data_IF_001336359317
#
_entry.id   IF_001336359317
#
_cell.length_a   1.000
_cell.length_b   1.000
_cell.length_c   1.000
_cell.angle_alpha   90.00
_cell.angle_beta   90.00
_cell.angle_gamma   90.00
#
_symmetry.space_group_name_H-M   'P 1'
#
loop_
_entity.id
_entity.type
_entity.pdbx_description
1 polymer ?
#
# COMPACT_ATOMS: atom_id res chain seq x y z
N UNK A 1 20.90 17.56 6.77
CA UNK A 1 19.93 17.01 7.66
C UNK A 1 18.77 17.80 7.77
N UNK A 2 17.87 17.49 7.11
CA UNK A 2 16.20 18.42 6.45
C UNK A 2 15.80 17.91 8.34
N UNK A 3 15.33 19.06 8.89
CA UNK A 3 14.36 19.30 9.42
C UNK A 3 13.13 18.79 9.04
N UNK A 4 12.44 18.39 9.93
CA UNK A 4 10.93 17.48 9.61
C UNK A 4 9.94 19.07 9.82
N UNK A 5 8.96 18.17 9.48
CA UNK A 5 7.88 19.79 10.12
C UNK A 5 7.11 19.37 11.00
N UNK A 6 6.80 20.27 11.78
CA UNK A 6 5.78 19.97 13.23
C UNK A 6 4.24 19.14 12.80
N UNK A 7 3.84 18.92 11.79
CA UNK A 7 2.81 18.26 11.21
C UNK A 7 3.61 16.59 11.18
N UNK A 8 5.11 16.41 10.72
CA UNK A 8 5.43 15.59 10.40
C UNK A 8 5.91 14.26 11.71
N UNK A 9 6.22 15.22 12.52
CA UNK A 9 6.99 14.80 14.04
C UNK A 9 5.26 14.55 14.86
N UNK A 10 4.10 15.19 14.35
CA UNK A 10 2.83 14.81 14.95
C UNK A 10 2.37 13.47 14.27
N UNK A 11 2.22 13.44 13.32
CA UNK A 11 2.04 11.66 12.47
C UNK A 11 2.80 11.08 13.13
N UNK A 12 4.33 11.12 13.18
CA UNK A 12 4.74 9.91 13.75
C UNK A 12 4.97 9.91 15.42
N UNK A 13 4.20 10.50 16.20
CA UNK A 13 4.01 10.53 17.89
C UNK A 13 2.92 9.48 17.51
N UNK A 14 2.12 10.01 16.73
CA UNK A 14 0.68 9.01 17.08
C UNK A 14 0.73 7.81 16.77
N UNK A 15 2.11 7.13 15.44
CA UNK A 15 1.97 5.99 14.88
C UNK A 15 2.62 5.15 15.92
N UNK A 16 3.59 5.69 16.24
CA UNK A 16 3.91 4.90 17.58
C UNK A 16 3.27 4.77 18.48
N UNK A 17 2.38 5.48 18.99
CA UNK A 17 1.56 5.11 19.90
C UNK A 17 -0.01 4.16 19.73
N UNK A 18 0.30 4.43 18.58
CA UNK A 18 -1.15 3.44 17.96
C UNK A 18 0.06 1.58 18.06
N UNK A 19 1.21 1.93 17.85
CA UNK A 19 1.89 0.32 17.67
C UNK A 19 2.13 0.12 19.02
N UNK A 20 2.40 0.75 20.16
CA UNK A 20 2.40 0.55 21.23
C UNK A 20 1.09 0.11 21.97
N UNK A 21 -0.05 0.36 21.41
CA UNK A 21 -1.47 -0.28 22.08
C UNK A 21 -1.56 -1.90 21.43
N UNK A 22 -1.28 -1.42 20.04
CA UNK A 22 -1.31 -2.83 19.87
C UNK A 22 -0.36 -4.03 20.32
N UNK A 23 1.21 -3.27 20.35
CA UNK A 23 2.08 -4.32 20.90
C UNK A 23 1.50 -5.15 22.35
N UNK A 24 1.38 -4.09 22.71
CA UNK A 24 1.10 -4.12 24.57
C UNK A 24 -0.62 -4.45 25.21
N UNK A 25 -1.25 -4.18 24.20
CA UNK A 25 -2.77 -4.46 24.43
C UNK A 25 -3.35 -5.51 23.26
N UNK A 26 -3.49 -5.70 21.98
CA UNK A 26 -4.16 -6.18 21.10
C UNK A 26 -3.36 -7.21 20.89
N UNK A 27 -2.05 -7.65 20.62
CA UNK A 27 -1.04 -8.63 19.69
C UNK A 27 -1.09 -9.77 21.14
N UNK A 28 -1.15 -9.23 22.15
CA UNK A 28 -1.68 -10.92 23.37
C UNK A 28 -2.54 -11.45 23.39
N UNK A 29 -3.99 -10.69 23.16
CA UNK A 29 -5.15 -11.23 22.59
C UNK A 29 -5.38 -12.13 21.78
N UNK A 30 -5.11 -11.68 20.42
CA UNK A 30 -4.73 -12.30 19.48
C UNK A 30 -3.97 -13.44 19.37
N UNK A 31 -2.51 -13.52 19.79
CA UNK A 31 -1.79 -14.86 20.35
C UNK A 31 -2.49 -15.51 21.14
N UNK A 32 -3.52 -15.60 22.28
CA UNK A 32 -3.84 -16.34 23.20
C UNK A 32 -5.26 -16.75 22.60
N UNK A 33 -5.63 -16.14 21.63
CA UNK A 33 -7.15 -16.76 21.43
C UNK A 33 -6.65 -17.57 19.89
N UNK A 34 -5.55 -17.28 19.00
CA UNK A 34 -5.41 -17.74 18.03
C UNK A 34 -6.22 -17.22 17.01
N UNK A 35 -6.20 -15.60 16.80
CA UNK A 35 -6.92 -15.53 15.95
C UNK A 35 -6.33 -15.32 14.50
N UNK A 36 -5.34 -15.48 13.77
CA UNK A 36 -4.84 -15.43 13.11
C UNK A 36 -5.14 -16.65 12.00
N UNK A 37 -5.52 -17.75 12.81
CA UNK A 37 -6.02 -19.29 12.22
C UNK A 37 -8.02 -18.99 11.34
N UNK A 38 -8.33 -17.49 12.11
CA UNK A 38 -10.05 -17.97 11.82
C UNK A 38 -9.90 -15.98 11.05
N UNK A 39 -8.93 -15.39 11.19
CA UNK A 39 -9.07 -14.12 10.80
C UNK A 39 -8.09 -13.52 9.58
N UNK A 40 -7.11 -13.02 10.85
CA UNK A 40 -6.20 -12.06 10.04
C UNK A 40 -4.87 -12.60 10.55
N UNK A 41 -4.16 -12.39 9.66
CA UNK A 41 -2.29 -12.22 10.59
C UNK A 41 -1.94 -11.15 11.50
N UNK A 42 -1.15 -11.72 12.67
CA UNK A 42 -0.94 -10.17 13.52
C UNK A 42 -0.42 -9.59 12.58
N UNK A 43 -0.82 -8.14 12.79
CA UNK A 43 0.16 -6.58 12.54
C UNK A 43 2.05 -6.44 12.88
N UNK A 44 2.36 -6.00 11.19
CA UNK A 44 3.87 -6.11 11.65
C UNK A 44 3.82 -4.29 11.64
N UNK A 45 5.17 -3.70 12.32
CA UNK A 45 5.46 -2.79 12.12
C UNK A 45 5.64 -1.80 10.75
N UNK A 46 5.73 -2.86 9.32
CA UNK A 46 5.78 -2.26 8.27
C UNK A 46 4.20 -2.09 7.84
N UNK A 47 3.50 -2.14 8.40
CA UNK A 47 1.30 -1.62 8.10
C UNK A 47 1.23 -0.81 8.74
N UNK A 48 2.26 -0.71 9.73
CA UNK A 48 1.93 0.73 10.07
C UNK A 48 2.59 1.62 9.39
N UNK A 49 3.74 1.58 8.70
CA UNK A 49 4.58 2.38 8.66
C UNK A 49 4.17 2.58 6.88
N UNK A 50 3.53 1.96 6.50
CA UNK A 50 3.14 1.78 5.44
C UNK A 50 2.69 3.11 3.99
N UNK A 51 3.32 3.63 3.33
CA UNK A 51 2.40 4.89 2.74
C UNK A 51 1.15 4.93 2.35
N UNK A 52 0.02 5.74 2.83
CA UNK A 52 -0.73 5.94 2.77
C UNK A 52 -1.28 4.56 0.83
N UNK A 53 -2.26 3.99 0.64
CA UNK A 53 -2.96 3.67 -0.38
C UNK A 53 -4.08 4.03 -0.95
N UNK A 54 -4.62 3.50 -2.17
CA UNK A 54 -5.37 4.32 -2.86
C UNK A 54 -5.86 3.12 -3.65
N UNK A 55 -7.12 2.30 -3.66
CA UNK A 55 -7.48 1.73 -4.61
C UNK A 55 -8.77 1.84 -5.31
N UNK A 56 -8.24 1.70 -6.53
CA UNK A 56 -9.47 2.26 -7.62
C UNK A 56 -10.15 0.71 -8.20
N UNK A 57 -11.65 0.80 -7.92
CA UNK A 57 -12.55 -0.40 -8.46
C UNK A 57 -13.39 0.33 -9.04
N UNK A 58 -13.52 -0.67 -10.29
CA UNK A 58 -14.76 0.07 -11.45
C UNK A 58 -14.64 -1.37 -12.27
N UNK A 59 -15.63 -1.50 -13.39
CA UNK A 59 -16.30 -2.44 -14.39
C UNK A 59 -14.77 -2.15 -15.58
N UNK A 60 -15.05 -2.76 -15.92
CA UNK A 60 -13.92 -2.88 -17.81
C UNK A 60 -13.94 -1.53 -18.57
N UNK A 61 -13.40 -0.80 -18.43
CA UNK A 61 -13.37 0.54 -19.64
C UNK A 61 -13.58 1.83 -19.22
N UNK A 62 -13.57 2.08 -17.33
CA UNK A 62 -14.50 3.27 -17.23
C UNK A 62 -13.16 4.55 -16.53
N UNK A 63 -12.37 3.82 -17.81
CA UNK A 63 -11.16 4.90 -17.09
C UNK A 63 -10.11 4.67 -15.74
N UNK A 64 -10.32 3.69 -15.14
CA UNK A 64 -9.04 3.54 -14.33
C UNK A 64 -7.80 3.67 -14.16
N UNK A 65 -7.09 3.45 -15.57
CA UNK A 65 -6.29 3.94 -15.96
C UNK A 65 -5.68 4.69 -16.41
N UNK A 66 -6.87 5.71 -16.95
CA UNK A 66 -6.11 6.96 -17.43
C UNK A 66 -6.42 8.19 -16.34
N UNK A 67 -7.57 7.45 -15.15
CA UNK A 67 -7.27 8.59 -13.81
C UNK A 67 -6.62 8.30 -13.23
N UNK A 68 -5.32 6.90 -13.06
CA UNK A 68 -4.35 7.00 -12.87
C UNK A 68 -3.10 8.17 -13.40
N UNK A 69 -3.29 8.24 -14.59
CA UNK A 69 -2.48 8.92 -15.39
C UNK A 69 -2.62 10.57 -15.25
N UNK A 70 -4.08 10.57 -15.03
CA UNK A 70 -4.68 12.10 -14.86
C UNK A 70 -4.06 12.96 -13.49
N UNK A 71 -3.68 11.51 -12.32
CA UNK A 71 -3.53 12.00 -11.15
C UNK A 71 -1.73 12.33 -11.11
N UNK A 72 -1.36 11.55 -11.86
CA UNK A 72 0.46 11.48 -12.02
C UNK A 72 0.60 12.64 -13.34
N UNK A 73 0.02 13.40 -13.84
CA UNK A 73 0.67 14.22 -14.83
C UNK A 73 0.83 13.39 -15.88
N UNK A 74 1.42 12.40 -15.98
CA UNK A 74 2.40 11.55 -17.00
C UNK A 74 1.67 10.18 -17.01
N UNK A 75 2.47 9.06 -18.21
CA UNK A 75 2.24 7.90 -17.86
C UNK A 75 2.99 6.89 -17.03
N UNK A 76 2.69 5.93 -17.43
CA UNK A 76 3.77 4.95 -16.19
C UNK A 76 3.80 3.43 -16.43
N UNK A 77 5.02 2.74 -16.14
CA UNK A 77 5.20 1.77 -16.93
C UNK A 77 3.84 0.21 -16.70
N UNK A 78 3.86 -0.15 -17.67
CA UNK A 78 2.69 -1.04 -18.22
C UNK A 78 1.47 -0.78 -18.11
N UNK A 79 0.95 0.42 -18.20
CA UNK A 79 -0.22 0.89 -18.71
C UNK A 79 -0.74 0.57 -20.11
N UNK A 80 -1.47 -0.10 -20.44
CA UNK A 80 -2.39 -0.09 -21.14
C UNK A 80 -3.68 0.52 -21.49
N UNK A 81 -4.01 1.31 -21.89
CA UNK A 81 -5.10 1.94 -22.46
C UNK A 81 -5.46 1.39 -24.28
N UNK A 82 -6.93 0.85 -24.08
CA UNK A 82 -7.46 0.51 -25.05
C UNK A 82 -8.80 0.35 -25.33
N UNK A 83 -9.84 -0.13 -26.43
CA UNK A 83 -11.15 -0.07 -26.22
C UNK A 83 -11.47 -1.32 -25.79
N UNK A 84 -10.95 -2.45 -26.32
CA UNK A 84 -10.66 -4.05 -25.40
C UNK A 84 -10.89 -4.12 -24.09
N UNK A 85 -10.96 -4.87 -23.16
CA UNK A 85 -10.40 -5.45 -21.95
C UNK A 85 -9.10 -5.11 -21.74
N UNK A 86 -8.23 -4.24 -21.19
CA UNK A 86 -6.68 -3.75 -21.17
C UNK A 86 -6.32 -4.13 -20.01
N UNK A 87 -7.04 -4.43 -19.04
CA UNK A 87 -6.18 -4.73 -17.80
C UNK A 87 -6.92 -6.15 -16.72
N UNK A 88 -5.95 -7.11 -17.35
CA UNK A 88 -6.69 -8.34 -16.62
C UNK A 88 -6.01 -8.93 -14.97
N UNK A 89 -5.18 -7.34 -14.94
CA UNK A 89 -4.65 -7.97 -13.55
C UNK A 89 -4.32 -6.74 -12.60
N UNK A 90 -3.97 -7.28 -11.58
CA UNK A 90 -3.91 -6.12 -9.90
C UNK A 90 -2.27 -5.54 -10.59
N UNK A 91 -2.51 -4.18 -10.15
CA UNK A 91 -1.18 -3.02 -10.54
C UNK A 91 -1.35 -2.57 -9.26
N UNK A 92 0.27 -2.46 -8.86
CA UNK A 92 0.58 -1.10 -7.96
C UNK A 92 1.30 -0.58 -8.51
N UNK A 93 0.77 0.91 -8.51
CA UNK A 93 1.70 1.98 -9.21
C UNK A 93 2.35 2.77 -7.40
N UNK A 94 4.16 2.50 -7.69
CA UNK A 94 4.74 2.95 -6.64
C UNK A 94 5.58 3.96 -7.06
N UNK A 95 6.14 4.56 -6.07
CA UNK A 95 7.18 5.31 -6.50
C UNK A 95 8.33 4.20 -6.50
N UNK A 96 9.39 5.10 -7.09
CA UNK A 96 10.74 3.92 -7.50
C UNK A 96 11.64 5.28 -8.27
N UNK A 97 13.28 4.77 -7.71
CA UNK A 97 14.18 5.67 -8.67
C UNK A 97 14.36 5.73 -9.94
N UNK A 98 13.56 4.99 -10.76
CA UNK A 98 13.56 4.45 -12.54
C UNK A 98 12.53 4.01 -12.32
N UNK A 99 12.13 4.38 -13.46
CA UNK A 99 10.50 3.42 -14.73
C UNK A 99 10.96 2.22 -14.75
N UNK A 100 10.67 1.28 -13.85
CA UNK A 100 10.47 -0.03 -14.03
C UNK A 100 9.02 -1.14 -13.70
N UNK A 101 8.86 -2.16 -14.72
CA UNK A 101 8.20 -2.99 -14.13
C UNK A 101 8.45 -4.26 -13.05
N UNK A 102 7.95 -4.61 -12.01
CA UNK A 102 8.31 -5.32 -11.14
C UNK A 102 7.09 -6.45 -11.20
N UNK A 103 7.80 -7.83 -11.26
CA UNK A 103 6.67 -9.12 -11.77
C UNK A 103 6.20 -9.35 -10.14
N UNK A 104 4.70 -9.85 -10.08
CA UNK A 104 3.95 -9.67 -8.77
C UNK A 104 4.89 -10.85 -7.87
N UNK A 105 5.39 -12.09 -8.37
CA UNK A 105 6.35 -13.18 -7.60
C UNK A 105 7.29 -12.47 -6.97
N UNK A 106 8.30 -11.34 -7.52
CA UNK A 106 9.39 -11.00 -7.17
C UNK A 106 9.29 -10.22 -6.00
N UNK A 107 8.14 -9.33 -6.42
CA UNK A 107 7.54 -7.82 -5.14
C UNK A 107 7.14 -8.86 -3.75
N UNK A 108 6.82 -10.22 -3.78
CA UNK A 108 6.53 -11.25 -2.55
C UNK A 108 7.51 -11.79 -2.08
N UNK A 109 8.73 -11.46 -2.43
CA UNK A 109 9.76 -12.09 -2.03
C UNK A 109 10.78 -11.16 -1.69
N UNK A 110 10.87 -10.11 -2.18
CA UNK A 110 11.86 -8.53 -1.82
C UNK A 110 11.45 -8.32 -0.27
N UNK A 111 13.26 -8.51 0.14
CA UNK A 111 13.59 -8.28 1.35
C UNK A 111 12.17 -7.09 2.32
#
# INVERSE_FOLDING_TARGET
MASFTEAERGHQIVIEGIKDIYRNTVRPIEAATKFDIFHSNMLTDAEFDAAPMVLLVGPYSVGKTSFIKYILGRGFPGERIGPEPTTDRFMAVMYGDQDKTVPGNALTVAP
#
